data_IF_631694544510
#
_entry.id   IF_631694544510
#
_cell.length_a   1.000
_cell.length_b   1.000
_cell.length_c   1.000
_cell.angle_alpha   90.00
_cell.angle_beta   90.00
_cell.angle_gamma   90.00
#
_symmetry.space_group_name_H-M   'P 1'
#
loop_
_entity.id
_entity.type
_entity.pdbx_description
1 polymer ?
#
# COMPACT_ATOMS: atom_id res chain seq x y z
N UNK A 1 -0.97 -18.34 6.67
CA UNK A 1 -1.31 -18.33 5.39
C UNK A 1 -1.71 -17.10 5.10
N UNK A 2 -1.44 -16.40 3.58
CA UNK A 2 -1.19 -14.97 2.73
C UNK A 2 -2.45 -15.28 2.40
N UNK A 3 -2.87 -13.50 2.62
CA UNK A 3 -3.91 -13.49 1.37
C UNK A 3 -3.75 -12.13 0.70
N UNK A 4 -3.75 -11.99 -0.32
CA UNK A 4 -3.72 -10.20 -1.17
C UNK A 4 -5.23 -9.75 -0.44
N UNK A 5 -4.99 -8.65 -0.31
CA UNK A 5 -6.12 -7.34 -0.27
C UNK A 5 -5.91 -6.48 -1.12
N UNK A 6 -5.34 -5.83 -1.69
CA UNK A 6 -5.11 -4.84 -2.76
C UNK A 6 -3.68 -4.85 -4.13
N UNK A 7 -4.16 -4.45 -4.93
CA UNK A 7 -3.21 -4.67 -5.68
C UNK A 7 -3.40 -3.89 -6.85
N UNK A 8 -2.23 -2.81 -7.12
CA UNK A 8 -2.53 -1.99 -8.02
C UNK A 8 -1.42 -1.07 -8.73
N UNK A 9 -1.40 -1.14 -10.12
CA UNK A 9 -0.11 -0.77 -10.88
C UNK A 9 -0.28 0.39 -11.08
N UNK A 10 0.36 1.38 -11.42
CA UNK A 10 0.66 2.75 -11.56
C UNK A 10 0.70 2.74 -12.63
N UNK A 11 0.50 3.21 -13.86
CA UNK A 11 0.58 3.37 -15.45
C UNK A 11 1.51 5.06 -14.80
N UNK A 12 1.64 5.45 -16.34
CA UNK A 12 2.15 6.71 -16.66
C UNK A 12 1.61 7.72 -16.84
N UNK A 13 0.20 7.09 -16.90
CA UNK A 13 -0.81 8.20 -16.67
C UNK A 13 -0.97 8.55 -15.29
N UNK A 14 -0.73 7.55 -14.36
CA UNK A 14 -0.87 8.21 -13.31
C UNK A 14 0.60 9.20 -12.57
N UNK A 15 1.49 9.19 -13.21
CA UNK A 15 2.38 9.96 -13.07
C UNK A 15 2.77 11.48 -12.72
N UNK A 16 3.26 12.45 -11.93
CA UNK A 16 3.07 13.78 -12.28
C UNK A 16 3.75 13.99 -14.21
N UNK A 17 3.47 14.60 -14.46
CA UNK A 17 4.02 15.41 -15.98
C UNK A 17 5.08 15.74 -15.33
N UNK A 18 6.27 15.36 -15.98
CA UNK A 18 7.92 16.21 -15.89
C UNK A 18 8.33 15.23 -15.16
N UNK A 19 7.91 13.68 -14.48
CA UNK A 19 8.44 12.64 -13.84
C UNK A 19 8.69 11.86 -14.53
N UNK A 20 10.29 12.27 -15.00
CA UNK A 20 10.47 11.18 -16.51
C UNK A 20 11.76 10.18 -15.27
N UNK A 21 11.75 10.28 -14.28
CA UNK A 21 12.89 9.94 -13.32
C UNK A 21 12.49 9.03 -12.71
N UNK A 22 10.87 8.90 -12.68
CA UNK A 22 9.91 8.41 -12.04
C UNK A 22 9.62 6.86 -12.56
N UNK A 23 10.03 5.56 -11.81
CA UNK A 23 10.15 4.26 -12.38
C UNK A 23 8.40 4.48 -12.27
N UNK A 24 8.03 3.43 -13.49
CA UNK A 24 6.28 2.85 -13.65
C UNK A 24 6.48 1.30 -11.86
N UNK A 25 5.90 1.70 -11.31
CA UNK A 25 5.84 0.53 -10.02
C UNK A 25 4.01 -0.07 -10.30
N UNK A 26 3.78 -0.88 -9.50
CA UNK A 26 2.91 -1.46 -8.92
C UNK A 26 2.99 -1.74 -7.46
N UNK A 27 2.06 -1.46 -6.87
CA UNK A 27 1.95 -2.12 -4.93
C UNK A 27 0.69 -3.14 -4.96
N UNK A 28 1.10 -4.33 -3.78
CA UNK A 28 0.37 -4.53 -3.45
C UNK A 28 0.08 -5.31 -1.96
N UNK A 29 -0.82 -5.35 -1.43
CA UNK A 29 -0.88 -5.29 0.78
C UNK A 29 -1.86 -6.44 0.33
N UNK A 30 -0.94 -7.31 1.41
CA UNK A 30 -1.35 -8.85 1.55
C UNK A 30 -1.18 -8.82 3.11
N UNK A 31 -2.11 -9.64 3.59
CA UNK A 31 -1.64 -10.13 5.04
C UNK A 31 -0.80 -11.39 4.99
N UNK A 32 -0.09 -11.94 6.26
CA UNK A 32 0.64 -13.21 6.37
C UNK A 32 0.72 -13.39 7.54
N UNK A 33 1.04 -14.47 8.01
CA UNK A 33 0.93 -15.30 9.47
C UNK A 33 1.87 -16.05 9.74
N UNK A 34 2.11 -16.21 8.44
CA UNK A 34 3.63 -17.66 8.35
C UNK A 34 4.97 -17.25 9.25
N UNK A 35 5.00 -16.69 10.42
CA UNK A 35 6.27 -15.84 10.78
C UNK A 35 6.32 -17.43 11.85
N UNK A 36 7.15 -17.60 12.58
CA UNK A 36 7.56 -18.68 13.40
C UNK A 36 6.85 -18.14 14.64
N UNK A 37 6.05 -16.81 14.76
CA UNK A 37 5.74 -16.56 15.83
C UNK A 37 3.83 -16.71 15.74
N UNK A 38 4.08 -17.06 14.39
CA UNK A 38 2.36 -16.77 13.83
C UNK A 38 1.37 -15.41 13.95
N UNK A 39 2.18 -14.45 14.44
CA UNK A 39 1.47 -13.19 14.10
C UNK A 39 1.44 -12.88 12.96
N UNK A 40 0.51 -12.34 12.89
CA UNK A 40 0.00 -11.46 11.59
C UNK A 40 0.25 -10.36 11.20
N UNK A 41 0.84 -10.17 9.92
CA UNK A 41 1.85 -8.56 9.51
C UNK A 41 1.02 -8.60 8.23
N UNK A 42 1.01 -7.20 8.17
CA UNK A 42 0.33 -6.42 6.62
C UNK A 42 1.92 -6.31 5.92
N UNK A 43 2.00 -6.96 4.52
CA UNK A 43 2.87 -6.72 3.87
C UNK A 43 2.52 -6.03 2.45
N UNK A 44 3.61 -4.94 2.52
CA UNK A 44 3.28 -4.36 1.03
C UNK A 44 4.26 -3.76 0.34
N UNK A 45 3.82 -4.54 -0.98
CA UNK A 45 5.26 -4.53 -1.83
C UNK A 45 5.21 -3.53 -2.73
N UNK A 46 6.40 -3.40 -3.15
CA UNK A 46 6.62 -2.52 -4.30
C UNK A 46 7.53 -3.07 -5.34
N UNK A 47 7.15 -2.68 -7.16
CA UNK A 47 7.67 -3.69 -7.78
C UNK A 47 7.78 -3.10 -8.88
N UNK A 48 8.84 -3.04 -9.74
CA UNK A 48 8.81 -2.74 -11.13
C UNK A 48 7.85 -2.94 -11.90
N UNK A 49 7.12 -2.17 -12.73
CA UNK A 49 6.27 -2.87 -14.12
C UNK A 49 6.98 -3.80 -14.83
N UNK A 50 6.88 -5.13 -14.93
CA UNK A 50 7.66 -6.02 -16.26
C UNK A 50 8.80 -6.38 -15.29
N UNK A 51 9.09 -6.04 -13.99
CA UNK A 51 9.84 -7.10 -13.72
C UNK A 51 9.44 -7.69 -12.25
N UNK A 52 9.29 -8.63 -12.57
CA UNK A 52 7.87 -9.38 -11.19
C UNK A 52 9.94 -10.30 -10.87
N UNK A 53 9.66 -9.76 -9.47
CA UNK A 53 10.63 -10.54 -8.38
C UNK A 53 11.37 -9.79 -7.92
N UNK A 54 11.78 -8.74 -8.77
CA UNK A 54 12.38 -7.44 -8.28
C UNK A 54 11.96 -6.09 -7.13
N UNK A 55 10.70 -6.45 -6.91
CA UNK A 55 10.14 -5.75 -5.77
C UNK A 55 10.58 -5.91 -4.26
N UNK A 56 10.73 -4.76 -3.32
CA UNK A 56 10.90 -4.99 -2.21
C UNK A 56 9.65 -5.42 -1.08
N UNK A 57 9.54 -5.90 -0.39
CA UNK A 57 8.32 -6.17 0.61
C UNK A 57 9.24 -5.24 1.81
N UNK A 58 7.77 -4.63 2.73
CA UNK A 58 7.99 -4.30 4.18
C UNK A 58 6.91 -5.44 4.77
N UNK A 59 7.82 -5.61 5.57
CA UNK A 59 6.79 -6.70 6.33
C UNK A 59 6.38 -5.81 8.04
N UNK A 60 4.88 -5.70 8.56
CA UNK A 60 4.88 -4.60 9.44
C UNK A 60 3.87 -5.34 9.83
N UNK A 61 4.04 -4.75 11.39
CA UNK A 61 3.37 -5.30 12.77
C UNK A 61 2.10 -4.50 12.21
N UNK A 62 1.30 -4.91 13.02
CA UNK A 62 0.07 -3.66 13.11
C UNK A 62 0.08 -2.62 13.68
N UNK A 63 1.06 -2.67 14.63
CA UNK A 63 1.62 -1.09 14.91
C UNK A 63 2.37 -0.05 14.00
N UNK A 64 2.82 -1.10 13.32
CA UNK A 64 3.95 -0.28 11.84
C UNK A 64 2.71 -0.08 11.39
N UNK A 65 1.89 -0.62 10.65
CA UNK A 65 0.81 -0.49 9.89
C UNK A 65 0.12 0.21 10.03
N UNK A 66 -0.24 0.75 11.84
CA UNK A 66 -1.20 1.70 11.85
C UNK A 66 -0.49 3.32 11.78
N UNK A 67 0.58 3.16 11.99
CA UNK A 67 1.49 4.16 12.19
C UNK A 67 1.90 4.90 10.37
N UNK A 68 1.93 4.30 9.28
CA UNK A 68 2.06 4.18 8.30
C UNK A 68 0.64 4.60 7.63
N UNK A 69 -0.36 4.02 8.22
CA UNK A 69 -1.70 4.94 8.00
C UNK A 69 -2.06 6.03 8.01
N UNK A 70 -1.48 6.38 9.59
CA UNK A 70 -1.25 7.85 10.10
C UNK A 70 -0.48 8.88 9.14
N UNK A 71 0.99 8.01 8.59
CA UNK A 71 1.80 9.36 7.95
C UNK A 71 0.87 9.05 6.58
N UNK A 72 0.37 8.59 5.52
CA UNK A 72 -0.29 8.50 4.54
C UNK A 72 -1.52 9.80 4.62
N UNK A 73 -2.23 9.28 5.49
CA UNK A 73 -3.26 10.03 6.01
C UNK A 73 -2.64 11.76 6.37
N UNK A 74 -1.72 12.19 7.13
CA UNK A 74 -1.08 13.79 7.55
C UNK A 74 -0.35 14.10 5.95
N UNK A 75 0.20 13.10 4.87
CA UNK A 75 0.44 13.59 4.41
C UNK A 75 -0.44 13.64 3.07
N UNK A 76 -1.71 13.21 3.39
CA UNK A 76 -2.90 13.80 2.49
C UNK A 76 -3.34 15.20 2.52
N UNK A 77 -3.47 15.16 3.91
CA UNK A 77 -3.97 16.57 4.64
C UNK A 77 -3.01 17.95 4.19
N UNK A 78 -1.55 17.51 4.33
CA UNK A 78 -0.70 18.17 4.08
C UNK A 78 -0.66 19.02 2.45
N UNK A 79 -1.38 18.24 1.81
CA UNK A 79 -1.62 18.52 0.07
C UNK A 79 -3.15 18.90 -0.20
N UNK A 80 -3.58 18.72 1.20
CA UNK A 80 -4.93 19.52 0.92
C UNK A 80 -6.44 18.68 0.24
N UNK A 81 -5.88 17.55 0.59
CA UNK A 81 -6.99 16.25 -0.36
C UNK A 81 -6.92 15.24 1.16
N UNK A 82 -7.46 15.39 2.63
CA UNK A 82 -7.69 14.72 3.40
C UNK A 82 -7.92 13.61 3.58
N UNK A 83 -8.18 12.56 4.02
CA UNK A 83 -8.75 10.53 3.63
C UNK A 83 -10.22 11.22 4.07
N UNK A 84 -11.11 11.12 3.68
CA UNK A 84 -12.19 11.01 4.20
C UNK A 84 -13.14 9.49 3.82
N UNK A 85 -12.84 8.98 5.17
CA UNK A 85 -13.55 7.79 5.22
C UNK A 85 -15.06 7.63 5.87
N UNK A 86 -16.26 7.64 4.09
CA UNK A 86 -17.25 7.32 4.38
C UNK A 86 -17.56 6.08 5.00
N UNK A 87 -18.42 6.58 5.72
CA UNK A 87 -18.68 5.42 6.50
C UNK A 87 -20.25 4.57 5.45
N UNK A 88 -20.01 3.26 4.93
CA UNK A 88 -20.82 2.60 3.90
C UNK A 88 -21.15 1.24 4.21
N UNK A 89 -20.70 2.92 4.49
CA UNK A 89 -20.77 1.91 4.27
C UNK A 89 -21.39 1.35 4.29
N UNK A 90 -21.48 1.51 3.97
CA UNK A 90 -22.02 1.31 4.02
C UNK A 90 -22.07 0.07 3.95
N UNK A 91 -22.40 0.46 4.46
CA UNK A 91 -22.21 -0.15 4.29
C UNK A 91 -23.10 -1.13 4.60
N UNK A 92 -23.32 -1.01 5.22
CA UNK A 92 -23.37 -1.59 5.27
C UNK A 92 -23.67 -1.84 5.89
N UNK A 93 -24.45 -1.93 6.23
CA UNK A 93 -24.94 -2.05 6.01
C UNK A 93 -24.98 -2.64 6.45
#
# INVERSE_FOLDING_TARGET
MRRSIDDRPLSLADLPSGADDVAELSWAVAVCDDYDDATPHVVVTLEPLGRPGEGLAAHLSPDHTRRLVRALSDALREIGEPLTLTPTTKEHQ
#
